data_IF_456006372605
#
_entry.id   IF_456006372605
#
_cell.length_a   1.000
_cell.length_b   1.000
_cell.length_c   1.000
_cell.angle_alpha   90.00
_cell.angle_beta   90.00
_cell.angle_gamma   90.00
#
_symmetry.space_group_name_H-M   'P 1'
#
loop_
_entity.id
_entity.type
_entity.pdbx_description
1 polymer ?
#
# COMPACT_ATOMS: atom_id res chain seq x y z
N UNK A 1 -15.72 -19.80 19.36
CA UNK A 1 -16.79 -18.69 18.85
C UNK A 1 -16.36 -17.39 19.19
N UNK A 2 -15.27 -17.25 20.43
CA UNK A 2 -15.07 -16.10 20.65
C UNK A 2 -13.94 -15.15 19.76
N UNK A 3 -13.07 -15.81 19.43
CA UNK A 3 -12.12 -15.54 18.33
C UNK A 3 -13.36 -14.49 16.73
N UNK A 4 -14.11 -15.12 16.06
CA UNK A 4 -15.13 -15.10 15.13
C UNK A 4 -16.03 -13.94 16.13
N UNK A 5 -16.38 -13.94 17.20
CA UNK A 5 -17.01 -12.93 17.79
C UNK A 5 -16.14 -11.53 18.19
N UNK A 6 -14.62 -11.39 17.94
CA UNK A 6 -13.76 -10.71 18.04
C UNK A 6 -13.50 -9.35 17.12
N UNK A 7 -13.46 -10.32 16.20
CA UNK A 7 -12.52 -10.37 14.52
C UNK A 7 -14.20 -9.85 12.92
N UNK A 8 -15.17 -10.18 13.97
CA UNK A 8 -15.88 -10.60 12.53
C UNK A 8 -15.84 -8.98 11.54
N UNK A 9 -16.13 -7.67 11.90
CA UNK A 9 -15.95 -6.70 11.31
C UNK A 9 -14.88 -7.02 10.14
N UNK A 10 -13.68 -7.95 10.91
CA UNK A 10 -12.19 -7.56 9.97
C UNK A 10 -12.23 -9.07 9.06
N UNK A 11 -13.20 -10.04 9.07
CA UNK A 11 -13.68 -10.97 8.25
C UNK A 11 -14.37 -10.48 7.29
N UNK A 12 -15.66 -9.69 7.70
CA UNK A 12 -16.36 -9.23 6.58
C UNK A 12 -15.43 -8.29 5.38
N UNK A 13 -14.45 -7.37 6.50
CA UNK A 13 -14.15 -6.09 5.52
C UNK A 13 -13.00 -7.55 4.06
N UNK A 14 -12.13 -7.88 5.34
CA UNK A 14 -11.55 -9.09 4.14
C UNK A 14 -12.96 -9.86 3.23
N UNK A 15 -13.64 -10.17 3.39
CA UNK A 15 -14.72 -10.87 2.49
C UNK A 15 -14.85 -9.61 1.54
N UNK A 16 -15.12 -8.61 1.85
CA UNK A 16 -15.31 -7.77 0.54
C UNK A 16 -14.91 -7.31 -0.27
N UNK A 17 -13.34 -7.15 0.35
CA UNK A 17 -12.41 -6.75 -0.59
C UNK A 17 -12.25 -7.95 -1.54
N UNK A 18 -12.29 -9.20 -0.65
CA UNK A 18 -11.89 -10.12 -1.79
C UNK A 18 -12.90 -10.30 -2.75
N UNK A 19 -14.06 -10.03 -2.57
CA UNK A 19 -15.45 -10.56 -3.02
C UNK A 19 -15.56 -9.03 -4.27
N UNK A 20 -14.63 -7.99 -4.00
CA UNK A 20 -15.27 -7.11 -4.85
C UNK A 20 -13.64 -6.53 -6.00
N UNK A 21 -12.91 -7.42 -5.40
CA UNK A 21 -11.53 -7.21 -6.37
C UNK A 21 -11.39 -7.19 -7.72
N UNK A 22 -12.19 -7.78 -8.43
CA UNK A 22 -12.53 -7.76 -9.52
C UNK A 22 -12.98 -6.72 -10.28
N UNK A 23 -13.59 -6.11 -9.41
CA UNK A 23 -14.57 -5.00 -9.70
C UNK A 23 -14.01 -3.34 -10.06
N UNK A 24 -14.56 -2.31 -10.90
CA UNK A 24 -14.08 -1.23 -11.16
C UNK A 24 -14.30 -0.80 -9.83
N UNK A 25 -15.23 -0.84 -8.50
CA UNK A 25 -15.64 -0.39 -7.53
C UNK A 25 -14.26 -0.13 -6.54
N UNK A 26 -13.16 -1.09 -7.09
CA UNK A 26 -12.31 -1.03 -5.68
C UNK A 26 -11.32 -0.80 -6.98
N UNK A 27 -11.10 0.08 -7.84
CA UNK A 27 -10.39 0.97 -8.41
C UNK A 27 -9.63 1.67 -7.94
N UNK A 28 -10.18 2.45 -7.46
CA UNK A 28 -9.54 4.40 -6.56
C UNK A 28 -8.30 3.59 -5.40
N UNK A 29 -8.81 2.44 -4.88
CA UNK A 29 -8.41 2.00 -3.56
C UNK A 29 -6.90 1.47 -4.33
N UNK A 30 -6.92 0.33 -5.09
CA UNK A 30 -5.87 -0.29 -5.95
C UNK A 30 -4.80 0.87 -6.25
N UNK A 31 -5.42 1.95 -7.54
CA UNK A 31 -4.78 2.86 -7.41
C UNK A 31 -4.01 3.32 -6.04
N UNK A 32 -4.46 3.70 -4.92
CA UNK A 32 -3.79 4.22 -4.21
C UNK A 32 -2.98 3.06 -3.24
N UNK A 33 -3.05 1.53 -3.56
CA UNK A 33 -2.18 1.07 -3.16
C UNK A 33 -0.55 0.75 -4.05
N UNK A 34 -1.32 1.11 -5.03
CA UNK A 34 0.10 1.27 -6.11
C UNK A 34 1.12 2.68 -5.93
N UNK A 35 0.16 3.63 -5.71
CA UNK A 35 0.59 5.13 -5.34
C UNK A 35 1.43 4.84 -4.00
N UNK A 36 1.13 4.08 -3.08
CA UNK A 36 2.04 3.51 -1.66
C UNK A 36 3.42 2.55 -1.90
N UNK A 37 3.18 1.83 -3.05
CA UNK A 37 4.05 1.22 -3.59
C UNK A 37 5.19 2.07 -4.17
N UNK A 38 4.97 2.78 -5.38
CA UNK A 38 5.49 3.71 -6.22
C UNK A 38 5.85 4.61 -4.76
N UNK A 39 5.43 5.25 -3.36
CA UNK A 39 6.09 6.25 -2.67
C UNK A 39 7.15 5.57 -2.01
N UNK A 40 6.92 4.20 -1.89
CA UNK A 40 8.10 3.50 -1.06
C UNK A 40 9.61 3.17 -2.12
N UNK A 41 9.40 3.08 -3.28
CA UNK A 41 10.77 3.76 -4.05
C UNK A 41 10.97 4.72 -4.37
N UNK A 42 10.49 6.34 -3.93
CA UNK A 42 10.45 7.13 -3.89
C UNK A 42 11.51 7.68 -2.20
N UNK A 43 10.74 7.07 -1.27
CA UNK A 43 11.54 7.16 0.21
C UNK A 43 12.68 6.38 -0.08
N UNK A 44 12.80 5.53 -0.63
CA UNK A 44 13.84 4.51 -0.59
C UNK A 44 15.34 5.17 -1.08
N UNK A 45 14.98 5.68 -2.24
CA UNK A 45 15.46 6.91 -3.09
C UNK A 45 16.39 7.84 -2.06
N UNK A 46 15.21 8.72 -1.78
CA UNK A 46 15.85 9.49 -1.21
C UNK A 46 16.76 9.57 -0.02
N UNK A 47 16.47 8.28 1.33
CA UNK A 47 17.11 7.90 2.10
C UNK A 47 18.08 7.30 1.61
N UNK A 48 18.49 6.28 0.91
CA UNK A 48 20.10 5.81 0.47
C UNK A 48 20.70 6.82 -0.08
N UNK A 49 20.67 8.22 0.02
CA UNK A 49 20.99 9.50 -1.15
C UNK A 49 21.06 9.52 -2.36
N UNK A 50 19.74 9.40 -3.29
CA UNK A 50 19.43 9.48 -4.72
C UNK A 50 18.45 10.42 -4.36
N UNK A 51 17.91 10.77 -5.87
CA UNK A 51 16.69 11.52 -6.18
C UNK A 51 15.69 11.27 -6.68
N UNK A 52 14.77 11.86 -6.23
CA UNK A 52 13.57 11.19 -7.14
C UNK A 52 13.44 12.37 -8.52
N UNK A 53 13.12 12.06 -9.76
CA UNK A 53 13.25 12.85 -10.86
C UNK A 53 11.60 12.78 -11.27
N UNK A 54 11.08 11.64 -11.24
CA UNK A 54 9.44 12.02 -10.93
C UNK A 54 8.62 11.04 -10.81
N UNK A 55 7.39 10.58 -10.81
CA UNK A 55 6.60 9.65 -10.55
C UNK A 55 5.80 9.52 -11.57
N UNK A 56 5.13 8.28 -12.25
CA UNK A 56 3.94 8.08 -12.65
C UNK A 56 3.01 7.13 -12.17
N UNK A 57 1.19 7.33 -12.31
CA UNK A 57 0.07 6.65 -11.99
C UNK A 57 -0.43 6.42 -13.35
N UNK A 58 -1.07 4.94 -13.71
CA UNK A 58 -1.73 4.87 -14.79
C UNK A 58 -3.06 4.61 -14.31
N UNK A 59 -4.46 4.28 -15.06
CA UNK A 59 -5.57 4.25 -14.45
C UNK A 59 -5.26 2.41 -14.49
N UNK A 60 -4.35 1.82 -15.46
CA UNK A 60 -4.30 0.02 -15.42
C UNK A 60 -3.71 -0.18 -14.47
N UNK A 61 -3.85 0.55 -13.37
CA UNK A 61 -2.77 0.07 -12.02
C UNK A 61 -1.42 -0.03 -12.22
N UNK A 62 -0.64 0.70 -13.43
CA UNK A 62 0.56 0.79 -13.34
C UNK A 62 1.17 1.93 -12.73
N UNK A 63 2.38 1.68 -12.26
CA UNK A 63 3.34 3.07 -11.64
C UNK A 63 4.50 2.78 -12.00
N UNK A 64 5.14 3.70 -11.80
CA UNK A 64 6.81 3.85 -11.77
C UNK A 64 7.58 4.92 -11.12
N UNK A 65 8.40 5.16 -10.61
CA UNK A 65 9.50 5.79 -10.13
C UNK A 65 10.86 5.96 -11.33
N UNK A 66 11.01 6.79 -11.84
CA UNK A 66 12.37 7.18 -12.12
C UNK A 66 13.07 8.29 -11.23
N UNK A 67 14.33 7.77 -10.76
CA UNK A 67 14.95 7.82 -9.47
C UNK A 67 16.61 7.83 -10.53
N UNK A 68 17.37 8.98 -9.65
CA UNK A 68 19.13 9.04 -9.78
C UNK A 68 19.83 8.76 -8.80
N UNK A 69 20.64 7.91 -9.06
CA UNK A 69 21.66 7.42 -7.33
C UNK A 69 20.71 6.47 -6.42
N UNK A 70 21.22 6.35 -5.46
CA UNK A 70 20.63 5.79 -4.21
C UNK A 70 21.22 4.75 -4.45
N UNK A 71 20.54 3.08 -3.74
CA UNK A 71 21.06 1.97 -3.39
C UNK A 71 20.09 1.13 -4.13
N UNK A 72 20.17 0.56 -5.32
CA UNK A 72 19.43 -0.10 -6.35
C UNK A 72 18.67 -1.24 -5.89
N UNK A 73 19.53 -1.88 -4.79
CA UNK A 73 18.77 -3.22 -3.82
C UNK A 73 17.57 -2.39 -3.11
N UNK A 74 17.59 -1.65 -2.32
CA UNK A 74 17.06 -1.37 -1.50
C UNK A 74 15.83 -0.84 -2.19
N UNK A 75 16.24 0.20 -2.96
CA UNK A 75 14.65 0.72 -3.54
C UNK A 75 13.63 -0.09 -4.51
N UNK A 76 14.38 -0.85 -5.15
CA UNK A 76 13.73 -2.30 -5.71
C UNK A 76 12.91 -3.07 -5.17
N UNK A 77 13.34 -3.47 -3.44
CA UNK A 77 13.13 -4.44 -2.77
C UNK A 77 11.88 -3.69 -1.83
N UNK A 78 11.77 -1.92 -1.76
CA UNK A 78 11.06 -1.10 -1.50
C UNK A 78 9.20 -1.17 -1.50
N UNK A 79 10.01 -1.48 -2.99
CA UNK A 79 7.74 -1.60 -3.46
C UNK A 79 7.04 -1.98 -2.55
N UNK A 80 7.68 -3.32 -2.98
CA UNK A 80 6.72 -4.61 -2.21
C UNK A 80 6.87 -4.56 -0.80
N UNK A 81 7.66 -4.27 -0.22
CA UNK A 81 7.94 -4.17 1.31
C UNK A 81 7.70 -3.11 2.06
N UNK A 82 8.03 -2.25 1.72
CA UNK A 82 7.57 -0.96 1.75
C UNK A 82 6.18 -0.40 2.08
N UNK A 83 5.79 -0.67 1.32
CA UNK A 83 4.24 -0.96 0.71
C UNK A 83 3.64 -1.67 1.45
N UNK A 84 3.80 -2.42 2.03
CA UNK A 84 3.31 -4.10 3.22
C UNK A 84 3.58 -3.36 4.47
N UNK A 85 4.63 -2.39 4.76
CA UNK A 85 4.83 -1.76 5.83
C UNK A 85 4.03 -1.28 6.34
N UNK A 86 3.53 -0.16 5.36
CA UNK A 86 2.95 0.94 5.37
C UNK A 86 1.17 0.52 5.74
N UNK A 87 1.02 -0.37 4.71
CA UNK A 87 -0.35 -0.98 5.03
C UNK A 87 -0.40 -1.46 6.37
N UNK A 88 0.39 -2.32 6.77
CA UNK A 88 0.11 -2.96 8.34
C UNK A 88 0.31 -1.81 8.99
N UNK A 89 1.21 -0.83 9.26
CA UNK A 89 1.38 0.54 10.19
C UNK A 89 -0.15 1.00 10.16
N UNK A 90 -0.33 1.25 9.17
CA UNK A 90 -2.19 2.03 8.80
C UNK A 90 -2.97 1.32 9.77
N UNK A 91 -3.08 -0.05 9.15
CA UNK A 91 -4.01 -0.80 10.02
C UNK A 91 -3.57 -1.48 11.15
N UNK A 92 -2.42 -1.28 11.74
CA UNK A 92 -2.02 -1.29 13.86
C UNK A 92 -2.61 0.07 13.98
N UNK A 93 -2.58 0.75 13.34
CA UNK A 93 -2.81 1.82 13.66
C UNK A 93 -4.06 2.09 14.04
N UNK A 94 -5.16 1.86 13.02
CA UNK A 94 -6.71 2.10 13.59
C UNK A 94 -6.69 0.72 14.47
N UNK A 95 -6.42 -0.23 14.52
CA UNK A 95 -6.55 -1.34 15.83
C UNK A 95 -6.04 -0.67 16.98
N UNK A 96 -5.33 0.21 17.32
CA UNK A 96 -4.28 -0.12 18.67
C UNK A 96 -4.80 1.54 19.06
N UNK A 97 -4.87 2.65 18.07
CA UNK A 97 -4.52 4.04 18.33
C UNK A 97 -5.88 5.02 18.58
N UNK A 98 -5.90 5.54 19.00
CA UNK A 98 -6.94 7.12 18.55
C UNK A 98 -6.53 8.46 17.44
N UNK A 99 -5.40 7.60 16.66
CA UNK A 99 -5.12 9.04 15.85
C UNK A 99 -5.37 8.77 14.50
N UNK A 100 -6.87 8.19 14.23
CA UNK A 100 -7.30 7.98 12.98
C UNK A 100 -7.34 9.06 11.89
N UNK A 101 -7.86 9.94 12.54
CA UNK A 101 -7.69 11.25 11.66
C UNK A 101 -6.22 12.09 11.20
N UNK A 102 -5.95 11.87 12.63
CA UNK A 102 -4.64 12.53 12.34
C UNK A 102 -3.49 11.35 10.85
N UNK A 103 -3.68 10.54 11.26
CA UNK A 103 -2.85 9.51 10.43
C UNK A 103 -3.49 9.75 9.12
N UNK A 104 -4.87 9.61 9.00
CA UNK A 104 -5.21 9.81 7.42
C UNK A 104 -5.65 11.14 7.43
N UNK A 105 -5.44 12.58 7.50
CA UNK A 105 -5.49 13.71 6.84
C UNK A 105 -3.55 14.03 6.91
N UNK A 106 -2.46 13.20 7.57
CA UNK A 106 -1.39 13.18 7.67
C UNK A 106 -0.43 12.38 6.14
N UNK A 107 -1.51 11.04 5.61
CA UNK A 107 -1.36 10.24 4.57
C UNK A 107 -2.42 11.08 3.21
N UNK A 108 -3.40 11.87 3.45
CA UNK A 108 -3.86 12.90 2.69
C UNK A 108 -2.77 13.85 2.20
N UNK A 109 -1.95 14.73 3.04
CA UNK A 109 -1.28 15.94 2.92
C UNK A 109 0.09 15.02 2.46
N UNK A 110 0.26 13.86 2.46
CA UNK A 110 1.54 13.38 1.64
C UNK A 110 1.47 13.00 0.46
N UNK A 111 0.27 12.60 -0.05
CA UNK A 111 -0.17 12.15 -1.08
C UNK A 111 -0.59 13.58 -2.10
N UNK A 112 -1.01 14.47 -1.68
CA UNK A 112 -0.69 16.20 -1.96
C UNK A 112 0.52 16.80 -2.61
N UNK A 113 1.00 16.04 -1.04
CA UNK A 113 2.62 16.95 -1.59
C UNK A 113 3.65 15.80 -2.10
N UNK A 114 3.20 15.03 -2.56
CA UNK A 114 3.71 13.93 -3.70
C UNK A 114 3.61 14.27 -5.54
N UNK A 115 1.77 14.49 -5.18
CA UNK A 115 1.00 15.06 -6.47
C UNK A 115 1.95 15.90 -7.08
N UNK A 116 2.03 17.38 -6.33
CA UNK A 116 2.84 18.66 -7.00
C UNK A 116 4.22 18.45 -7.04
N UNK A 117 5.00 17.41 -5.98
CA UNK A 117 6.54 17.39 -6.93
C UNK A 117 6.29 16.69 -8.12
N UNK A 118 6.07 15.49 -8.01
CA UNK A 118 6.49 14.38 -8.70
C UNK A 118 5.40 13.77 -9.34
N UNK A 119 4.56 14.30 -9.52
CA UNK A 119 3.13 13.19 -10.42
C UNK A 119 3.38 14.92 -11.80
N UNK A 120 3.26 14.10 -12.66
CA UNK A 120 2.90 14.62 -14.50
C UNK A 120 1.96 14.32 -14.99
N UNK A 121 1.70 13.19 -15.25
CA UNK A 121 -0.01 12.86 -15.62
C UNK A 121 -1.03 13.16 -15.46
N UNK A 122 -1.80 13.70 -16.07
CA UNK A 122 -3.36 14.28 -15.38
C UNK A 122 -4.38 13.81 -14.19
N UNK A 123 -4.03 12.52 -15.20
CA UNK A 123 -4.67 11.13 -14.26
C UNK A 123 -4.17 11.39 -12.95
N UNK A 124 -2.97 11.14 -12.51
CA UNK A 124 -2.49 10.80 -11.63
C UNK A 124 -2.16 12.05 -10.58
N UNK A 125 -2.45 13.55 -11.57
CA UNK A 125 -2.11 14.63 -10.53
C UNK A 125 -4.11 14.44 -9.76
N UNK A 126 -5.12 14.49 -11.20
CA UNK A 126 -6.55 14.39 -10.63
C UNK A 126 -6.73 13.59 -9.29
N UNK A 127 -6.28 12.08 -9.36
CA UNK A 127 -6.72 10.79 -8.70
C UNK A 127 -5.54 11.88 -7.45
N UNK A 128 -4.69 12.03 -7.24
CA UNK A 128 -3.76 12.66 -5.91
C UNK A 128 -4.47 13.81 -5.22
N UNK A 129 -4.73 14.57 -6.61
CA UNK A 129 -5.49 15.84 -5.91
C UNK A 129 -6.78 15.57 -4.76
N UNK A 130 -7.73 14.94 -5.77
CA UNK A 130 -8.98 14.41 -5.31
C UNK A 130 -8.77 13.63 -4.16
N UNK A 131 -8.07 12.48 -4.16
CA UNK A 131 -7.95 11.40 -2.58
C UNK A 131 -7.78 12.18 -1.65
N UNK A 132 -6.42 13.62 -2.05
CA UNK A 132 -5.94 13.58 -1.01
C UNK A 132 -6.76 14.91 -0.11
N UNK A 133 -7.63 15.25 -1.02
CA UNK A 133 -8.90 16.20 -0.45
C UNK A 133 -10.06 15.56 0.35
N UNK A 134 -10.26 14.64 -0.21
CA UNK A 134 -11.20 13.25 0.26
C UNK A 134 -10.24 12.93 1.68
N UNK A 135 -9.62 12.73 1.51
CA UNK A 135 -8.90 12.11 3.33
C UNK A 135 -8.70 13.21 4.12
N UNK A 136 -8.04 14.31 3.86
CA UNK A 136 -8.15 15.67 4.60
C UNK A 136 -9.65 15.62 4.88
N UNK A 137 -10.42 15.76 4.03
CA UNK A 137 -12.00 16.61 4.71
C UNK A 137 -12.73 15.03 5.00
N UNK A 138 -12.00 13.89 5.31
CA UNK A 138 -12.80 12.92 6.25
C UNK A 138 -12.21 12.93 7.14
N UNK A 139 -11.13 13.36 7.25
CA UNK A 139 -10.26 13.44 8.95
C UNK A 139 -10.84 14.39 9.29
N UNK A 140 -10.69 15.62 9.13
CA UNK A 140 -11.65 16.89 9.57
C UNK A 140 -13.06 16.82 9.73
N UNK A 141 -13.87 16.29 8.83
CA UNK A 141 -15.39 16.10 8.95
C UNK A 141 -16.17 15.34 9.09
N UNK A 142 -15.35 14.08 9.18
CA UNK A 142 -16.15 12.68 9.52
C UNK A 142 -15.79 12.03 10.53
N UNK A 143 -16.53 11.43 11.65
CA UNK A 143 -16.63 10.60 12.73
C UNK A 143 -14.84 9.64 12.73
N UNK A 144 -14.22 9.91 14.15
CA UNK A 144 -13.20 9.15 14.30
C UNK A 144 -13.07 7.59 13.72
N UNK A 145 -14.44 7.04 13.86
CA UNK A 145 -15.10 5.88 13.83
C UNK A 145 -14.38 5.62 12.07
N UNK A 146 -15.31 6.28 11.03
CA UNK A 146 -15.04 6.38 9.74
C UNK A 146 -13.57 6.52 9.35
N UNK A 147 -13.21 7.40 9.97
CA UNK A 147 -11.80 7.37 9.75
C UNK A 147 -10.93 6.03 9.97
N UNK A 148 -11.08 5.43 11.16
CA UNK A 148 -10.64 4.30 11.43
C UNK A 148 -11.06 2.94 10.37
N UNK A 149 -12.59 3.20 9.75
CA UNK A 149 -12.54 1.98 9.37
C UNK A 149 -11.92 2.31 7.78
N UNK A 150 -11.90 3.27 7.07
CA UNK A 150 -10.84 4.19 5.81
C UNK A 150 -9.34 3.47 6.27
N UNK A 151 -9.06 3.64 7.24
CA UNK A 151 -7.57 2.95 7.57
C UNK A 151 -7.60 1.88 7.20
N UNK A 152 -8.55 0.91 8.37
CA UNK A 152 -8.35 -0.41 8.06
C UNK A 152 -8.30 -1.14 6.73
N UNK A 153 -9.84 -0.44 6.03
CA UNK A 153 -9.41 -0.50 4.43
C UNK A 153 -8.24 -0.82 3.50
N UNK A 154 -7.70 0.46 4.11
CA UNK A 154 -6.44 1.05 2.88
C UNK A 154 -5.32 -0.10 3.11
N UNK A 155 -5.13 -0.47 4.73
CA UNK A 155 -4.20 -0.88 5.59
C UNK A 155 -4.25 -2.61 4.95
N UNK A 156 -5.48 -2.82 4.66
CA UNK A 156 -5.82 -4.27 4.39
C UNK A 156 -5.97 -4.82 2.99
N UNK A 157 -6.55 -3.68 2.08
CA UNK A 157 -6.17 -3.39 0.56
C UNK A 157 -4.58 -3.74 0.25
N UNK A 158 -3.54 -3.03 0.85
CA UNK A 158 -2.19 -2.88 0.64
C UNK A 158 -2.02 -4.65 1.25
N UNK A 159 -1.97 -5.13 2.06
CA UNK A 159 -1.56 -6.26 2.65
C UNK A 159 -2.18 -7.81 1.97
N UNK A 160 -3.33 -7.68 1.01
CA UNK A 160 -3.83 -8.48 0.14
C UNK A 160 -2.86 -8.02 -0.84
N UNK A 161 -2.81 -6.94 -1.57
CA UNK A 161 -2.52 -6.48 -2.75
C UNK A 161 -0.93 -7.08 -3.12
N UNK A 162 -0.09 -6.49 -1.65
CA UNK A 162 1.33 -7.15 -2.18
C UNK A 162 1.33 -8.61 -2.72
N UNK A 163 1.36 -9.26 -1.86
CA UNK A 163 1.43 -10.52 -2.50
C UNK A 163 0.63 -11.31 -4.04
N UNK A 164 -0.29 -10.61 -4.23
CA UNK A 164 -1.02 -11.15 -5.40
C UNK A 164 -0.21 -10.08 -6.37
N UNK A 165 0.36 -9.04 -6.40
CA UNK A 165 1.25 -8.05 -6.93
C UNK A 165 2.72 -8.96 -7.29
N UNK A 166 3.14 -9.00 -6.60
CA UNK A 166 4.53 -10.47 -6.15
C UNK A 166 4.02 -11.53 -7.19
N UNK A 167 3.03 -12.16 -7.11
CA UNK A 167 2.89 -13.38 -7.69
C UNK A 167 2.62 -13.14 -8.92
N UNK A 168 1.69 -12.54 -9.57
CA UNK A 168 1.65 -11.21 -10.70
C UNK A 168 2.42 -11.42 -11.73
N UNK A 169 4.18 -10.55 -11.41
CA UNK A 169 4.82 -9.94 -11.74
C UNK A 169 5.93 -11.29 -11.52
N UNK A 170 5.70 -12.26 -11.06
CA UNK A 170 7.01 -13.31 -10.86
C UNK A 170 6.76 -14.02 -11.70
N UNK A 171 5.00 -14.71 -11.81
CA UNK A 171 4.74 -16.01 -12.49
C UNK A 171 3.74 -15.47 -13.31
N UNK A 172 2.56 -14.84 -13.28
CA UNK A 172 1.50 -15.01 -14.59
C UNK A 172 2.17 -13.73 -15.33
N UNK A 173 3.03 -12.75 -14.93
CA UNK A 173 3.49 -11.91 -15.80
C UNK A 173 4.78 -11.80 -15.92
N UNK A 174 5.59 -12.90 -15.77
CA UNK A 174 7.17 -13.16 -15.48
C UNK A 174 8.00 -12.25 -16.49
N UNK A 175 7.52 -12.23 -17.74
CA UNK A 175 8.08 -11.35 -19.27
C UNK A 175 7.85 -9.59 -19.05
N UNK A 176 6.81 -9.25 -18.39
CA UNK A 176 7.18 -7.73 -18.03
C UNK A 176 8.38 -7.44 -16.97
N UNK A 177 8.82 -6.20 -16.94
CA UNK A 177 9.89 -5.39 -16.53
C UNK A 177 9.66 -4.66 -15.26
N UNK A 178 9.21 -5.68 -13.65
CA UNK A 178 8.88 -5.24 -12.95
C UNK A 178 9.90 -5.18 -11.79
N UNK A 179 9.75 -4.82 -10.37
CA UNK A 179 10.64 -4.77 -9.88
C UNK A 179 11.62 -6.33 -9.37
N UNK A 180 10.63 -7.53 -9.40
CA UNK A 180 11.65 -8.84 -9.63
C UNK A 180 12.24 -8.96 -10.58
N UNK A 181 11.91 -8.35 -11.88
CA UNK A 181 12.63 -8.42 -13.18
C UNK A 181 14.04 -7.77 -12.70
N UNK A 182 13.76 -6.50 -12.81
CA UNK A 182 15.02 -5.40 -12.56
C UNK A 182 15.85 -5.92 -11.25
N UNK A 183 15.20 -6.33 -10.67
CA UNK A 183 16.14 -7.37 -9.37
C UNK A 183 17.19 -8.21 -9.92
N UNK A 184 16.66 -9.42 -10.41
CA UNK A 184 17.35 -10.36 -11.42
C UNK A 184 18.44 -10.01 -12.24
N UNK A 185 18.00 -8.97 -13.18
CA UNK A 185 18.72 -8.33 -13.97
C UNK A 185 20.09 -7.56 -13.60
N UNK A 186 19.82 -6.83 -12.09
CA UNK A 186 20.94 -6.05 -11.56
C UNK A 186 21.82 -6.73 -10.60
N UNK A 187 21.07 -8.10 -10.28
CA UNK A 187 21.48 -8.95 -8.96
C UNK A 187 21.82 -10.32 -8.57
N UNK A 188 21.78 -10.10 -10.09
CA UNK A 188 21.84 -12.55 -10.38
C UNK A 188 20.36 -12.77 -9.85
N UNK A 189 20.67 -14.12 -10.44
CA UNK A 189 19.18 -15.09 -10.11
C UNK A 189 17.89 -14.61 -10.66
N UNK A 190 17.28 -15.82 -10.81
CA UNK A 190 15.61 -15.64 -11.20
C UNK A 190 14.80 -14.74 -10.98
N UNK A 191 14.27 -13.91 -11.89
CA UNK A 191 12.80 -13.70 -11.36
C UNK A 191 12.00 -14.27 -10.04
N UNK A 192 11.68 -15.61 -10.06
CA UNK A 192 11.07 -15.99 -9.55
C UNK A 192 11.64 -15.86 -8.23
N UNK A 193 13.00 -16.22 -7.90
CA UNK A 193 13.95 -16.42 -6.91
C UNK A 193 13.63 -15.29 -5.65
N UNK A 194 13.75 -14.04 -6.27
CA UNK A 194 13.71 -12.55 -6.21
C UNK A 194 11.75 -12.29 -5.39
N UNK A 195 10.80 -12.71 -6.23
CA UNK A 195 9.64 -13.04 -6.03
C UNK A 195 9.32 -13.67 -4.66
N UNK A 196 10.02 -15.34 -5.18
CA UNK A 196 9.87 -15.76 -3.53
C UNK A 196 10.28 -15.23 -2.47
N UNK A 197 11.55 -14.90 -2.15
CA UNK A 197 11.60 -13.75 -0.96
C UNK A 197 11.21 -13.26 -0.45
N UNK A 198 10.45 -12.16 -1.15
CA UNK A 198 9.61 -11.51 -1.00
C UNK A 198 8.22 -11.85 -0.80
N UNK A 199 7.55 -12.74 -1.31
CA UNK A 199 6.69 -13.31 -1.09
C UNK A 199 6.56 -14.06 0.49
N UNK A 200 7.37 -14.72 1.19
CA UNK A 200 8.22 -15.02 1.60
C UNK A 200 7.53 -14.06 2.55
N UNK A 201 8.69 -13.40 2.95
CA UNK A 201 8.57 -12.22 3.91
C UNK A 201 7.67 -11.05 3.89
N UNK A 202 6.64 -10.93 2.78
CA UNK A 202 5.53 -10.26 2.73
C UNK A 202 4.22 -11.22 3.77
N UNK A 203 3.83 -12.95 3.53
CA UNK A 203 3.24 -13.64 4.37
C UNK A 203 3.87 -13.72 5.91
N UNK A 204 5.29 -13.45 5.88
CA UNK A 204 5.75 -13.27 7.72
C UNK A 204 5.53 -12.07 8.01
N UNK A 205 5.47 -11.16 7.79
CA UNK A 205 4.77 -9.90 8.18
C UNK A 205 3.39 -9.79 8.86
N UNK A 206 2.60 -10.57 7.67
CA UNK A 206 1.54 -10.38 7.93
C UNK A 206 0.87 -11.18 8.71
N UNK A 207 1.68 -12.52 9.11
CA UNK A 207 1.09 -13.50 9.89
C UNK A 207 1.41 -12.80 11.16
N UNK A 208 2.90 -12.02 11.58
CA UNK A 208 3.15 -11.46 12.53
C UNK A 208 2.38 -10.32 12.66
N UNK A 209 1.77 -9.56 12.07
CA UNK A 209 0.53 -8.59 12.16
C UNK A 209 -0.50 -8.97 12.95
N UNK A 210 -1.23 -10.34 12.24
CA UNK A 210 -2.15 -11.04 12.81
C UNK A 210 -2.08 -11.65 13.33
N UNK A 211 -1.06 -12.05 14.62
CA UNK A 211 -0.49 -13.01 15.72
C UNK A 211 -0.78 -11.68 16.85
N UNK A 212 -0.65 -10.39 16.06
CA UNK A 212 -0.61 -9.32 17.39
C UNK A 212 -2.31 -8.55 17.75
N UNK A 213 -2.96 -9.25 16.86
CA UNK A 213 -4.41 -8.39 16.50
C UNK A 213 -5.08 -8.46 18.32
N UNK A 214 -4.68 -8.84 19.31
CA UNK A 214 -5.47 -8.40 20.70
C UNK A 214 -6.66 -9.32 20.57
N UNK A 215 -7.38 -9.28 21.72
CA UNK A 215 -8.79 -10.24 21.99
C UNK A 215 -10.02 -9.84 20.97
N UNK A 216 -10.02 -8.43 20.49
CA UNK A 216 -11.42 -8.15 19.75
C UNK A 216 -10.17 -6.63 18.33
N UNK A 217 -10.64 -6.55 17.59
CA UNK A 217 -10.49 -6.07 16.28
C UNK A 217 -11.75 -5.03 16.06
N UNK A 218 -13.14 -5.00 16.75
CA UNK A 218 -14.03 -4.71 16.24
C UNK A 218 -14.11 -3.36 16.45
N UNK A 219 -14.58 -2.25 15.46
CA UNK A 219 -14.69 -0.59 15.53
C UNK A 219 -16.10 -0.53 16.86
N UNK A 220 -15.64 -0.22 17.78
CA UNK A 220 -16.54 0.25 18.15
C UNK A 220 -17.50 1.38 17.95
N UNK A 221 -18.28 1.45 17.46
CA UNK A 221 -18.92 2.92 16.74
C UNK A 221 -19.85 3.53 18.48
N UNK A 222 -18.86 4.58 18.63
CA UNK A 222 -19.57 5.37 19.65
C UNK A 222 -19.68 6.67 19.23
#
# INVERSE_FOLDING_TARGET
MAVLKGHWQLLVLVGLIAALWQTPVVMPLKILVVFLHELSHAVATVLTGGSVVGMTLDPMQGGSVTSRGGWRFVILSAGYLGSLLIGVALFLAAVRTRWDRVILGGLGVVLLVVTVLYLRSLFAIGFGVVTGLLMIGAAKYLRRDVSDLVLRVIGLASMIYVPLDIFSDTIARAHLRSDARMMAEEFAGPTLFWGGVWLLLSLWVIWACLRRLGRSSNIAWR
#
